data_IF_848014252987
#
_entry.id   IF_848014252987
#
_cell.length_a   1.000
_cell.length_b   1.000
_cell.length_c   1.000
_cell.angle_alpha   90.00
_cell.angle_beta   90.00
_cell.angle_gamma   90.00
#
_symmetry.space_group_name_H-M   'P 1'
#
loop_
_entity.id
_entity.type
_entity.pdbx_description
1 polymer ?
#
# COMPACT_ATOMS: atom_id res chain seq x y z
N UNK A 1 2.34 -67.89 -55.10
CA UNK A 1 3.34 -66.65 -55.11
C UNK A 1 1.94 -65.90 -55.25
N UNK A 2 1.61 -64.82 -54.10
CA UNK A 2 1.66 -63.89 -53.31
C UNK A 2 0.93 -62.97 -54.66
N UNK A 3 -0.30 -62.64 -53.78
CA UNK A 3 -1.05 -61.74 -53.15
C UNK A 3 -1.03 -60.35 -53.83
N UNK A 4 -2.44 -60.05 -53.99
CA UNK A 4 -2.86 -58.89 -54.35
C UNK A 4 -3.81 -58.75 -53.88
N UNK A 5 -4.30 -58.16 -52.54
CA UNK A 5 -5.22 -56.86 -51.85
C UNK A 5 -5.10 -56.82 -50.34
N UNK A 6 -3.77 -56.25 -50.02
CA UNK A 6 -3.77 -55.02 -48.71
C UNK A 6 -2.76 -54.09 -49.36
N UNK A 7 -3.77 -52.95 -50.11
CA UNK A 7 -2.49 -51.51 -50.43
C UNK A 7 -3.90 -50.07 -50.07
N UNK A 8 -5.21 -51.02 -50.38
CA UNK A 8 -6.03 -49.70 -49.85
C UNK A 8 -6.29 -49.01 -48.39
N UNK A 9 -6.73 -50.40 -48.01
CA UNK A 9 -6.97 -50.18 -46.28
C UNK A 9 -6.07 -49.13 -45.05
N UNK A 10 -4.74 -49.21 -45.62
CA UNK A 10 -3.48 -48.35 -44.73
C UNK A 10 -3.26 -47.42 -45.26
N UNK A 11 -3.75 -46.69 -46.31
CA UNK A 11 -3.19 -45.60 -47.13
C UNK A 11 -4.33 -44.22 -46.15
N UNK A 12 -5.74 -45.23 -46.04
CA UNK A 12 -7.20 -44.13 -45.23
C UNK A 12 -6.32 -43.85 -43.66
N UNK A 13 -6.02 -44.98 -43.35
CA UNK A 13 -5.86 -45.12 -41.78
C UNK A 13 -4.84 -43.82 -41.65
N UNK A 14 -3.62 -43.90 -42.22
CA UNK A 14 -2.42 -43.15 -42.23
C UNK A 14 -2.90 -41.60 -42.15
N UNK A 15 -3.70 -41.33 -42.94
CA UNK A 15 -4.43 -39.55 -43.35
C UNK A 15 -5.42 -39.44 -41.97
N UNK A 16 -6.34 -40.05 -41.40
CA UNK A 16 -7.19 -39.72 -40.52
C UNK A 16 -6.28 -40.01 -39.18
N UNK A 17 -5.27 -40.73 -38.97
CA UNK A 17 -4.31 -40.55 -37.79
C UNK A 17 -3.81 -39.19 -37.67
N UNK A 18 -2.98 -39.19 -38.82
CA UNK A 18 -2.26 -37.50 -38.81
C UNK A 18 -2.92 -36.39 -38.89
N UNK A 19 -3.99 -36.52 -39.22
CA UNK A 19 -5.49 -34.89 -39.22
C UNK A 19 -5.44 -34.91 -37.40
N UNK A 20 -5.82 -36.41 -37.03
CA UNK A 20 -6.25 -36.13 -35.42
C UNK A 20 -5.01 -35.73 -34.46
N UNK A 21 -3.97 -36.10 -35.23
CA UNK A 21 -2.31 -35.32 -33.80
C UNK A 21 -2.35 -34.01 -34.43
N UNK A 22 -2.74 -33.75 -35.57
CA UNK A 22 -2.95 -32.56 -35.71
C UNK A 22 -4.17 -31.34 -35.17
N UNK A 23 -5.40 -31.58 -34.87
CA UNK A 23 -6.29 -31.53 -34.22
C UNK A 23 -6.14 -31.54 -32.96
N UNK A 24 -5.50 -32.49 -32.47
CA UNK A 24 -4.89 -32.67 -31.01
C UNK A 24 -3.95 -31.82 -30.68
N UNK A 25 -2.49 -31.40 -31.33
CA UNK A 25 -1.61 -30.31 -30.98
C UNK A 25 -2.01 -29.39 -31.35
N UNK A 26 -3.24 -28.73 -32.19
CA UNK A 26 -3.78 -27.28 -32.58
C UNK A 26 -4.85 -27.16 -31.37
N UNK A 27 -5.34 -27.86 -31.16
CA UNK A 27 -6.32 -27.94 -29.36
C UNK A 27 -5.21 -27.73 -28.05
N UNK A 28 -4.47 -28.52 -28.09
CA UNK A 28 -3.44 -28.21 -26.97
C UNK A 28 -3.04 -26.93 -26.96
N UNK A 29 -2.06 -26.62 -28.15
CA UNK A 29 -1.77 -25.00 -28.36
C UNK A 29 -2.81 -23.61 -27.64
N UNK A 30 -4.29 -23.94 -28.12
CA UNK A 30 -5.06 -23.45 -28.18
C UNK A 30 -5.62 -22.93 -27.08
N UNK A 31 -5.59 -24.30 -26.53
CA UNK A 31 -5.74 -24.34 -24.57
C UNK A 31 -5.02 -23.96 -23.82
N UNK A 32 -3.58 -23.96 -24.33
CA UNK A 32 -2.47 -23.40 -23.79
C UNK A 32 -2.50 -21.78 -23.78
N UNK A 33 -2.53 -21.20 -25.13
CA UNK A 33 -2.75 -19.87 -25.09
C UNK A 33 -3.49 -19.11 -24.77
N UNK A 34 -5.17 -19.46 -24.87
CA UNK A 34 -6.02 -19.46 -23.80
C UNK A 34 -5.75 -19.30 -22.48
N UNK A 35 -5.37 -19.93 -21.81
CA UNK A 35 -4.79 -20.04 -20.38
C UNK A 35 -3.56 -18.98 -20.49
N UNK A 36 -2.83 -18.98 -20.77
CA UNK A 36 -1.86 -17.81 -20.57
C UNK A 36 -2.09 -16.60 -20.85
N UNK A 37 -3.05 -16.24 -22.15
CA UNK A 37 -4.10 -14.79 -21.63
C UNK A 37 -4.59 -14.71 -20.79
N UNK A 38 -5.47 -15.81 -20.40
CA UNK A 38 -6.20 -15.21 -19.37
C UNK A 38 -5.47 -15.49 -17.91
N UNK A 39 -4.58 -16.06 -17.69
CA UNK A 39 -3.54 -15.55 -16.77
C UNK A 39 -2.76 -14.31 -16.73
N UNK A 40 -2.88 -13.56 -18.11
CA UNK A 40 -1.92 -12.56 -18.30
C UNK A 40 -3.48 -11.51 -17.86
N UNK A 41 -4.61 -11.49 -18.34
CA UNK A 41 -5.59 -10.35 -18.56
C UNK A 41 -5.88 -10.44 -17.22
N UNK A 42 -5.55 -11.53 -16.22
CA UNK A 42 -5.64 -11.45 -14.75
C UNK A 42 -4.44 -10.52 -14.08
N UNK A 43 -3.66 -11.00 -13.96
CA UNK A 43 -2.45 -10.36 -13.73
C UNK A 43 -2.34 -9.23 -14.30
N UNK A 44 -2.87 -8.58 -15.38
CA UNK A 44 -2.77 -7.10 -15.85
C UNK A 44 -4.12 -6.52 -15.05
N UNK A 45 -5.20 -7.12 -14.78
CA UNK A 45 -6.20 -6.80 -14.15
C UNK A 45 -6.16 -6.60 -12.70
N UNK A 46 -5.45 -7.55 -12.02
CA UNK A 46 -4.75 -7.47 -10.76
C UNK A 46 -3.79 -6.48 -10.34
N UNK A 47 -2.90 -6.51 -11.59
CA UNK A 47 -1.59 -5.86 -11.76
C UNK A 47 -2.28 -3.97 -11.32
N UNK A 48 -3.49 -3.46 -12.93
CA UNK A 48 -3.73 -2.34 -12.67
C UNK A 48 -4.62 -2.19 -11.32
N UNK A 49 -5.48 -3.00 -10.48
CA UNK A 49 -5.84 -2.92 -9.52
C UNK A 49 -5.46 -2.54 -8.28
N UNK A 50 -3.97 -2.92 -8.31
CA UNK A 50 -2.90 -2.67 -7.58
C UNK A 50 -2.34 -1.30 -7.42
N UNK A 51 -2.09 -1.05 -9.22
CA UNK A 51 -1.77 0.47 -9.31
C UNK A 51 -2.70 1.14 -8.82
N UNK A 52 -3.92 0.67 -9.48
CA UNK A 52 -4.99 1.79 -8.89
C UNK A 52 -5.15 2.19 -7.26
N UNK A 53 -4.83 1.24 -6.41
CA UNK A 53 -4.75 1.33 -5.35
C UNK A 53 -3.92 1.91 -4.67
N UNK A 54 -2.61 2.04 -5.20
CA UNK A 54 -1.38 2.40 -4.74
C UNK A 54 -1.59 4.13 -5.11
N UNK A 55 -2.16 4.26 -6.29
CA UNK A 55 -2.65 6.03 -6.69
C UNK A 55 -3.46 5.97 -5.44
N UNK A 56 -4.78 5.57 -5.18
CA UNK A 56 -5.73 5.65 -4.41
C UNK A 56 -5.50 6.19 -3.48
N UNK A 57 -4.34 5.58 -2.57
CA UNK A 57 -3.67 5.68 -1.18
C UNK A 57 -3.05 6.62 -1.29
N UNK A 58 -1.95 6.79 -2.40
CA UNK A 58 -1.03 8.55 -2.20
C UNK A 58 -1.79 9.38 -2.71
N UNK A 59 -2.86 9.38 -3.28
CA UNK A 59 -3.98 10.18 -3.25
C UNK A 59 -4.78 10.89 -2.49
N UNK A 60 -5.07 9.86 -1.25
CA UNK A 60 -5.27 10.02 -0.33
C UNK A 60 -4.36 10.31 1.04
N UNK A 61 -3.09 9.91 0.71
CA UNK A 61 -2.07 10.26 1.14
C UNK A 61 -2.17 11.62 1.10
N UNK A 62 -1.53 12.16 0.15
CA UNK A 62 -1.46 13.54 0.03
C UNK A 62 -2.52 14.71 0.24
N UNK A 63 -3.66 14.22 -0.27
CA UNK A 63 -5.11 15.45 -0.59
C UNK A 63 -5.53 15.31 0.92
N UNK A 64 -5.46 14.07 1.72
CA UNK A 64 -6.42 14.04 2.72
C UNK A 64 -5.42 14.19 4.10
N UNK A 65 -4.96 12.86 4.73
CA UNK A 65 -4.13 12.74 5.89
C UNK A 65 -2.57 13.67 5.65
N UNK A 66 -2.04 14.62 4.72
CA UNK A 66 -1.07 15.12 5.07
C UNK A 66 -1.82 16.52 5.51
N UNK A 67 -2.67 17.29 4.68
CA UNK A 67 -3.33 18.40 5.18
C UNK A 67 -3.82 18.35 6.69
N UNK A 68 -4.51 17.01 6.69
CA UNK A 68 -5.85 17.54 8.12
C UNK A 68 -5.16 16.33 9.24
N UNK A 69 -3.96 15.70 8.94
CA UNK A 69 -3.79 15.09 10.28
C UNK A 69 -2.02 15.44 10.17
N UNK A 70 -1.15 15.29 9.49
CA UNK A 70 0.38 15.16 9.37
C UNK A 70 0.61 16.47 9.75
N UNK A 71 0.09 17.41 9.04
CA UNK A 71 0.77 18.85 8.70
C UNK A 71 0.27 19.31 10.08
N UNK A 72 -0.99 19.40 10.79
CA UNK A 72 -0.96 20.05 12.14
C UNK A 72 -0.18 19.35 13.18
N UNK A 73 -0.34 17.88 13.25
CA UNK A 73 0.64 17.45 14.09
C UNK A 73 2.22 17.66 14.02
N UNK A 74 2.51 17.78 12.77
CA UNK A 74 4.14 18.14 12.21
C UNK A 74 4.53 19.55 12.65
N UNK A 75 3.50 20.22 12.35
CA UNK A 75 3.90 22.36 13.08
C UNK A 75 3.95 22.05 14.09
N UNK A 76 3.23 21.58 15.23
CA UNK A 76 3.42 21.33 16.61
C UNK A 76 4.85 20.84 16.81
N UNK A 77 5.67 20.00 16.14
CA UNK A 77 7.03 19.36 16.24
C UNK A 77 7.66 20.77 15.97
N UNK A 78 7.31 20.95 14.98
CA UNK A 78 8.68 22.21 14.59
C UNK A 78 8.37 23.29 15.03
N UNK A 79 7.45 23.65 15.66
CA UNK A 79 7.17 24.91 17.05
C UNK A 79 8.02 24.71 17.52
N UNK A 80 7.88 23.26 18.95
CA UNK A 80 8.74 22.64 19.52
C UNK A 80 10.25 23.21 19.30
N UNK A 81 10.28 22.36 18.02
CA UNK A 81 11.73 22.40 17.71
C UNK A 81 12.80 23.83 17.49
N UNK A 82 11.96 24.53 16.96
CA UNK A 82 12.23 26.06 16.47
C UNK A 82 12.68 26.77 17.91
N UNK A 83 11.34 26.65 18.65
CA UNK A 83 11.76 27.37 19.76
C UNK A 83 12.50 26.72 20.74
N UNK A 84 13.25 25.64 20.58
CA UNK A 84 14.17 25.52 21.79
C UNK A 84 15.89 25.50 20.84
N UNK A 85 15.40 26.13 20.00
CA UNK A 85 16.80 26.22 18.79
C UNK A 85 16.84 27.92 19.21
N UNK A 86 16.02 28.84 19.23
CA UNK A 86 15.82 30.63 19.30
C UNK A 86 16.23 30.69 20.80
N UNK A 87 15.70 29.35 21.63
CA UNK A 87 15.86 29.64 23.29
C UNK A 87 14.69 29.89 23.64
N UNK A 88 13.52 29.98 23.18
CA UNK A 88 12.21 30.05 23.84
C UNK A 88 11.22 29.14 24.43
N UNK A 89 10.30 29.20 25.30
CA UNK A 89 9.85 28.65 25.74
C UNK A 89 8.52 28.16 25.09
N UNK A 90 8.17 26.74 24.36
CA UNK A 90 7.32 26.48 23.53
C UNK A 90 6.73 24.87 24.63
N UNK A 91 5.29 25.07 24.32
CA UNK A 91 4.69 23.78 24.93
C UNK A 91 3.45 23.60 24.18
N UNK A 92 4.34 22.30 23.81
CA UNK A 92 3.12 21.49 22.61
C UNK A 92 1.58 21.68 22.94
N UNK A 93 0.91 22.16 21.86
CA UNK A 93 -0.65 22.12 21.96
C UNK A 93 -1.05 20.63 22.15
N UNK A 94 -1.19 19.86 23.44
CA UNK A 94 -1.87 18.52 23.24
C UNK A 94 -3.53 18.37 22.83
N UNK A 95 -4.02 19.55 23.21
CA UNK A 95 -5.61 19.26 22.66
C UNK A 95 -5.08 19.38 20.99
N UNK A 96 -4.74 20.53 20.50
CA UNK A 96 -4.95 20.54 19.09
C UNK A 96 -4.08 19.33 18.79
N UNK A 97 -3.40 18.48 19.31
CA UNK A 97 -3.44 17.14 18.42
C UNK A 97 -4.71 16.47 18.65
N UNK A 98 -4.71 16.56 19.94
CA UNK A 98 -6.38 15.73 20.65
C UNK A 98 -7.52 15.78 19.63
N UNK A 99 -7.60 17.04 19.35
CA UNK A 99 -8.74 17.08 18.31
C UNK A 99 -8.69 16.75 16.89
N UNK A 100 -7.15 17.22 16.26
CA UNK A 100 -6.57 16.53 15.14
C UNK A 100 -7.11 15.04 14.80
N UNK A 101 -6.62 14.39 15.61
CA UNK A 101 -7.25 13.12 15.40
C UNK A 101 -7.96 12.41 15.82
N UNK A 102 -8.61 13.01 17.11
CA UNK A 102 -10.39 12.87 16.88
C UNK A 102 -11.24 13.08 15.57
N UNK A 103 -11.02 14.06 15.30
CA UNK A 103 -11.76 14.50 14.09
C UNK A 103 -11.64 13.67 12.45
N UNK A 104 -10.24 13.12 12.56
CA UNK A 104 -10.23 12.57 11.21
C UNK A 104 -9.59 11.46 12.14
N UNK A 105 -10.36 10.49 12.84
CA UNK A 105 -10.25 9.02 13.20
C UNK A 105 -10.22 7.69 12.29
N UNK A 106 -11.06 8.27 11.25
CA UNK A 106 -11.46 7.45 9.84
C UNK A 106 -10.48 7.72 9.24
N UNK A 107 -9.59 8.73 8.76
CA UNK A 107 -8.73 8.93 7.85
C UNK A 107 -7.61 8.01 7.93
N UNK A 108 -7.27 8.43 9.27
CA UNK A 108 -6.17 7.78 10.06
C UNK A 108 -6.40 6.13 10.18
N UNK A 109 -7.24 5.33 9.79
CA UNK A 109 -7.27 3.62 9.42
C UNK A 109 -6.34 3.70 8.03
N UNK A 110 -6.69 4.31 7.17
CA UNK A 110 -5.48 4.37 5.90
C UNK A 110 -4.54 4.62 6.10
N UNK A 111 -3.65 4.83 7.06
CA UNK A 111 -2.31 5.39 7.15
C UNK A 111 -1.89 4.38 7.55
N UNK A 112 -0.25 3.89 6.55
CA UNK A 112 0.63 2.91 7.39
C UNK A 112 0.67 2.42 8.45
N UNK A 113 0.30 0.86 8.88
CA UNK A 113 0.31 -0.04 10.29
C UNK A 113 0.81 0.91 11.12
N UNK A 114 2.57 0.48 11.08
CA UNK A 114 3.64 1.45 11.81
C UNK A 114 3.20 3.06 12.33
N UNK A 115 3.18 3.68 11.35
CA UNK A 115 2.23 4.98 11.89
C UNK A 115 1.32 5.24 12.31
N UNK A 116 0.02 4.48 12.02
CA UNK A 116 -1.42 4.45 12.50
C UNK A 116 -1.09 4.01 14.04
N UNK A 117 -0.34 2.99 14.63
CA UNK A 117 0.52 2.72 15.84
C UNK A 117 0.87 4.01 16.53
N UNK A 118 1.65 4.67 16.13
CA UNK A 118 2.22 5.43 16.90
C UNK A 118 1.31 6.98 16.80
N UNK A 119 0.49 7.37 16.14
CA UNK A 119 -0.52 8.46 15.74
C UNK A 119 -1.60 7.87 17.13
N UNK A 120 -1.89 6.74 17.47
CA UNK A 120 -3.16 6.55 18.59
C UNK A 120 -1.95 6.49 19.60
N UNK A 121 -0.65 6.19 19.18
CA UNK A 121 -0.33 5.92 21.14
C UNK A 121 0.01 8.08 21.18
N UNK A 122 0.58 8.80 20.10
CA UNK A 122 0.51 9.91 20.57
C UNK A 122 -1.20 10.56 21.50
N UNK A 123 -2.09 9.99 20.29
CA UNK A 123 -3.32 10.60 20.73
C UNK A 123 -3.57 10.30 22.21
N UNK A 124 -3.59 8.98 22.95
CA UNK A 124 -3.64 8.36 24.16
C UNK A 124 -2.68 9.42 25.01
N UNK A 125 -1.54 9.78 24.66
CA UNK A 125 -0.64 10.95 25.69
C UNK A 125 -1.18 12.09 25.95
N UNK A 126 -1.74 12.45 24.21
CA UNK A 126 -1.88 14.14 24.60
C UNK A 126 -3.46 13.79 25.18
N UNK A 127 -4.79 13.11 25.16
CA UNK A 127 -5.26 12.96 25.79
C UNK A 127 -5.24 12.35 27.79
N UNK A 128 -4.03 12.21 27.77
CA UNK A 128 -3.60 12.01 29.59
C UNK A 128 -3.48 13.82 30.25
N UNK A 129 -3.56 14.23 28.99
CA UNK A 129 -2.87 15.28 30.06
C UNK A 129 -3.89 16.47 30.52
N UNK A 130 -4.32 16.67 31.70
CA UNK A 130 -5.58 17.41 31.80
C UNK A 130 -4.88 18.39 32.93
N UNK A 131 -3.55 18.57 33.11
CA UNK A 131 -3.33 19.39 33.78
C UNK A 131 -1.55 19.47 33.53
N UNK A 132 -1.15 20.68 34.02
CA UNK A 132 0.88 20.60 33.74
C UNK A 132 1.39 19.80 34.05
N UNK A 133 1.15 19.56 35.56
CA UNK A 133 2.22 18.30 35.73
C UNK A 133 1.84 17.21 35.21
N UNK A 134 0.74 17.08 34.40
CA UNK A 134 0.80 15.58 33.65
C UNK A 134 1.38 15.78 32.10
N UNK A 135 1.53 17.26 31.97
CA UNK A 135 1.95 17.75 30.84
C UNK A 135 3.40 17.08 30.68
N UNK A 136 4.53 17.94 32.07
CA UNK A 136 5.41 17.66 32.61
C UNK A 136 5.97 16.08 32.57
N UNK A 137 5.23 15.28 33.21
CA UNK A 137 5.63 13.81 33.26
C UNK A 137 5.47 13.22 31.89
N UNK A 138 4.69 13.79 30.69
CA UNK A 138 4.21 12.95 29.60
C UNK A 138 4.97 14.03 28.42
N UNK A 139 5.70 14.96 27.98
CA UNK A 139 5.77 15.79 27.42
C UNK A 139 7.19 14.88 26.89
N UNK A 140 8.06 14.30 27.40
CA UNK A 140 9.05 13.44 26.92
C UNK A 140 8.70 12.25 25.71
N UNK A 141 7.47 11.26 26.59
CA UNK A 141 6.82 10.54 25.67
C UNK A 141 6.17 10.98 23.90
N UNK A 142 5.62 12.06 24.12
CA UNK A 142 5.28 13.53 23.18
C UNK A 142 5.92 13.67 22.23
N UNK A 143 6.65 13.78 22.78
CA UNK A 143 7.71 14.39 21.83
C UNK A 143 8.31 13.13 20.97
N UNK A 144 8.63 12.41 21.69
CA UNK A 144 9.54 11.13 21.02
C UNK A 144 8.14 10.41 20.17
N UNK A 145 7.10 10.62 20.14
CA UNK A 145 6.01 10.02 19.09
C UNK A 145 5.98 10.86 17.77
N UNK A 146 6.38 12.38 18.48
CA UNK A 146 6.46 12.94 17.51
C UNK A 146 7.28 13.13 16.38
N UNK A 147 8.63 12.83 16.97
CA UNK A 147 9.73 12.71 16.27
C UNK A 147 9.71 11.66 15.32
N UNK A 148 9.33 10.38 16.01
CA UNK A 148 9.01 8.96 15.08
C UNK A 148 7.34 8.86 14.18
N UNK A 149 6.70 9.92 14.39
CA UNK A 149 5.78 10.22 13.45
C UNK A 149 6.39 11.24 11.81
N UNK A 150 7.32 12.62 12.31
CA UNK A 150 8.37 12.56 11.20
C UNK A 150 8.89 12.01 10.80
N UNK A 151 9.92 11.32 10.86
CA UNK A 151 10.79 9.76 10.64
C UNK A 151 9.67 8.82 9.61
N UNK A 152 8.72 8.07 10.65
CA UNK A 152 8.07 7.74 9.28
C UNK A 152 7.29 8.26 8.31
N UNK A 153 7.10 9.45 8.53
CA UNK A 153 6.47 10.40 7.35
C UNK A 153 7.01 10.44 6.03
N UNK A 154 9.18 10.78 6.77
CA UNK A 154 9.54 10.98 5.87
C UNK A 154 10.09 9.96 4.85
N UNK A 155 9.90 8.79 5.34
CA UNK A 155 10.05 7.48 5.23
C UNK A 155 9.22 6.62 4.52
N UNK A 156 7.90 7.10 4.19
CA UNK A 156 7.03 6.37 3.67
C UNK A 156 6.62 7.49 2.13
N UNK A 157 7.06 8.80 2.38
CA UNK A 157 7.39 10.32 1.12
C UNK A 157 7.91 9.51 0.44
N UNK A 158 9.67 8.97 0.64
CA UNK A 158 10.61 8.85 0.03
C UNK A 158 10.31 7.70 -0.65
N UNK A 159 9.68 6.77 -0.20
CA UNK A 159 9.30 5.39 -0.76
C UNK A 159 8.36 5.94 -2.09
N UNK A 160 7.46 6.49 -1.91
CA UNK A 160 6.33 6.92 -3.20
C UNK A 160 6.82 7.93 -4.14
N UNK A 161 8.10 8.94 -3.65
CA UNK A 161 9.14 9.59 -4.53
C UNK A 161 10.22 8.89 -5.17
N UNK A 162 10.73 7.83 -4.87
CA UNK A 162 11.36 7.09 -5.53
C UNK A 162 11.21 5.78 -5.86
N UNK A 163 9.83 5.78 -6.25
CA UNK A 163 9.32 4.53 -6.78
C UNK A 163 9.34 4.14 -8.59
N UNK A 164 10.73 3.57 -8.35
CA UNK A 164 10.95 2.28 -9.34
C UNK A 164 9.80 1.21 -8.69
#
# INVERSE_FOLDING_TARGET
>A
MIFFTITETEQVTNNSISLLEQIIVSALSGILGSVLTLIGAIFVFYKGREDAKKEFLFNLYLKELFPLVYRPILTEYYNFTNASHDGSIYNIDTNLIENTISDNYTLIKFAPKKLRTIIFTLYSQCKAVNSIQKYDQKQKDILQCLENIKAEIDDNFKEYLNGE
#
